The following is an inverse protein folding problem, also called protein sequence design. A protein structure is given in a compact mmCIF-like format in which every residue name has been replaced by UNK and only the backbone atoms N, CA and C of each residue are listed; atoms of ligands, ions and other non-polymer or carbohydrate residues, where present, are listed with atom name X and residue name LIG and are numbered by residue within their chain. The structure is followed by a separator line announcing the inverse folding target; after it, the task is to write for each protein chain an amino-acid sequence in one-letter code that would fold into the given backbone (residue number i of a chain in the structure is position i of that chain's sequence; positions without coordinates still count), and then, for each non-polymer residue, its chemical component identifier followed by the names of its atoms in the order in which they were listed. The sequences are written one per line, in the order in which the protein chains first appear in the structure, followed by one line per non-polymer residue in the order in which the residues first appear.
data_IF_006318286148
#
_entry.id   IF_006318286148
#
_cell.length_a   1.000
_cell.length_b   1.000
_cell.length_c   1.000
_cell.angle_alpha   90.00
_cell.angle_beta   90.00
_cell.angle_gamma   90.00
#
_symmetry.space_group_name_H-M   'P 1'
#
loop_
_entity.id
_entity.type
_entity.pdbx_description
1 polymer ?
#
# COMPACT_ATOMS: atom_id res chain seq x y z
N UNK A 1 -4.10 0.33 4.24
CA UNK A 1 -3.40 0.57 2.95
C UNK A 1 -2.02 -0.84 3.13
N UNK A 2 -1.59 -1.11 4.22
CA UNK A 2 -0.96 -2.51 4.48
C UNK A 2 -2.14 -4.17 4.19
N UNK A 3 -2.76 -4.03 4.29
CA UNK A 3 -3.92 -5.08 3.99
C UNK A 3 -4.24 -5.25 2.62
N UNK A 4 -4.28 -3.64 1.91
CA UNK A 4 -5.15 -3.81 0.56
C UNK A 4 -3.52 -3.88 -0.17
N UNK A 5 -2.68 -3.68 0.12
CA UNK A 5 -1.25 -3.97 -0.34
C UNK A 5 -0.73 -5.23 -0.35
N UNK A 6 -1.20 -5.90 0.85
CA UNK A 6 -0.99 -7.81 1.04
C UNK A 6 -1.78 -8.05 0.08
N UNK A 7 -3.21 -8.26 -0.29
CA UNK A 7 -4.09 -8.84 -0.91
C UNK A 7 -3.55 -8.21 -2.28
N UNK A 8 -3.35 -7.18 -2.79
CA UNK A 8 -3.45 -6.76 -3.78
C UNK A 8 -2.06 -7.13 -4.69
N UNK A 9 -1.08 -7.58 -4.32
CA UNK A 9 0.77 -8.44 -4.18
C UNK A 9 0.56 -9.46 -4.41
N UNK A 10 -0.09 -9.87 -3.62
CA UNK A 10 -0.46 -11.80 -3.73
C UNK A 10 -1.60 -11.84 -4.85
N UNK A 11 -2.58 -11.33 -4.71
CA UNK A 11 -4.05 -11.74 -5.47
C UNK A 11 -4.54 -10.52 -6.77
N UNK A 12 -3.52 -9.55 -7.31
CA UNK A 12 -3.52 -8.39 -7.99
C UNK A 12 -3.41 -8.85 -9.34
N UNK A 13 -2.76 -10.24 -9.57
CA UNK A 13 -2.59 -10.54 -10.71
C UNK A 13 -2.67 -11.98 -11.51
N UNK A 14 -3.81 -12.76 -10.67
CA UNK A 14 -3.71 -14.25 -11.08
C UNK A 14 -5.00 -14.35 -11.71
N UNK A 15 -4.58 -14.83 -12.75
CA UNK A 15 -5.70 -15.15 -13.66
C UNK A 15 -6.23 -16.27 -13.81
N UNK A 16 -5.95 -16.43 -12.55
CA UNK A 16 -7.31 -18.34 -12.53
C UNK A 16 -8.05 -18.27 -12.32
N UNK A 17 -8.68 -19.03 -12.84
CA UNK A 17 -10.27 -18.86 -12.84
C UNK A 17 -10.79 -19.54 -11.50
N UNK A 18 -11.22 -19.27 -10.85
CA UNK A 18 -12.50 -19.95 -9.61
C UNK A 18 -13.70 -20.74 -10.13
N UNK A 19 -13.64 -21.58 -10.42
CA UNK A 19 -14.61 -22.62 -10.53
C UNK A 19 -15.56 -22.76 -9.70
N UNK A 20 -15.72 -22.18 -8.23
CA UNK A 20 -16.13 -21.86 -7.64
C UNK A 20 -17.41 -20.74 -7.16
N UNK A 21 -17.02 -19.60 -8.16
CA UNK A 21 -17.47 -18.28 -8.96
C UNK A 21 -17.92 -18.34 -10.09
N UNK A 22 -18.39 -19.70 -10.88
CA UNK A 22 -18.29 -19.93 -12.06
C UNK A 22 -17.31 -19.30 -13.40
N UNK A 23 -16.17 -19.54 -12.76
CA UNK A 23 -15.14 -19.63 -14.14
C UNK A 23 -14.54 -18.02 -13.91
N UNK A 24 -15.43 -17.40 -13.00
CA UNK A 24 -14.61 -15.58 -12.82
C UNK A 24 -12.90 -15.93 -12.49
N UNK A 25 -12.19 -15.01 -12.96
CA UNK A 25 -10.88 -14.72 -12.64
C UNK A 25 -10.64 -13.98 -11.50
N UNK A 26 -9.63 -14.47 -10.52
CA UNK A 26 -9.89 -14.38 -9.26
C UNK A 26 -9.50 -12.47 -9.11
N UNK A 27 -9.00 -12.12 -10.36
CA UNK A 27 -8.43 -11.19 -10.75
C UNK A 27 -9.69 -9.54 -10.20
N UNK A 28 -10.87 -10.24 -10.60
CA UNK A 28 -12.42 -9.97 -11.35
C UNK A 28 -12.70 -9.80 -9.63
N UNK A 29 -12.92 -11.23 -9.13
CA UNK A 29 -13.46 -10.77 -7.70
C UNK A 29 -13.08 -10.47 -6.36
N UNK A 30 -11.30 -9.60 -6.65
CA UNK A 30 -11.09 -8.76 -5.84
C UNK A 30 -11.54 -7.56 -6.53
N UNK A 31 -11.57 -7.28 -7.00
CA UNK A 31 -12.16 -5.72 -7.89
C UNK A 31 -13.26 -5.50 -7.48
N UNK A 32 -14.10 -6.38 -7.80
CA UNK A 32 -15.91 -6.31 -7.49
C UNK A 32 -15.68 -6.75 -5.90
N UNK A 33 -15.24 -7.15 -5.16
CA UNK A 33 -16.13 -7.48 -4.37
C UNK A 33 -15.06 -6.89 -2.80
N UNK A 34 -13.61 -6.75 -3.08
CA UNK A 34 -13.12 -5.69 -2.35
C UNK A 34 -12.47 -4.40 -2.84
N UNK A 35 -13.00 -4.43 -3.89
CA UNK A 35 -12.94 -2.76 -4.68
C UNK A 35 -11.41 -2.59 -4.54
N UNK A 36 -10.85 -3.22 -4.68
CA UNK A 36 -9.11 -3.11 -5.02
C UNK A 36 -8.74 -2.95 -6.46
N UNK A 37 -8.87 -1.67 -6.98
CA UNK A 37 -8.37 -1.55 -8.34
C UNK A 37 -6.56 -1.28 -8.17
N UNK A 38 -5.99 -1.59 -9.22
CA UNK A 38 -4.51 -1.96 -9.52
C UNK A 38 -4.31 -0.76 -9.28
N UNK A 39 -4.76 -0.07 -10.28
CA UNK A 39 -4.35 1.45 -10.29
C UNK A 39 -3.95 1.68 -8.58
N UNK A 40 -4.93 1.96 -7.28
CA UNK A 40 -5.15 2.36 -6.18
C UNK A 40 -3.56 1.49 -5.54
N UNK A 41 -3.25 0.37 -6.06
CA UNK A 41 -2.11 -0.08 -5.43
C UNK A 41 -0.76 1.13 -5.12
N UNK A 42 -0.70 1.93 -6.74
CA UNK A 42 0.52 2.68 -6.86
C UNK A 42 0.45 3.69 -5.96
N UNK A 43 -0.79 4.75 -5.70
CA UNK A 43 -0.99 4.74 -4.89
C UNK A 43 -0.92 4.73 -3.10
N UNK A 44 -1.52 3.91 -2.90
CA UNK A 44 -1.35 3.37 -1.88
C UNK A 44 0.60 3.40 -1.24
N UNK A 45 1.43 2.53 -2.13
CA UNK A 45 2.91 2.58 -2.16
C UNK A 45 2.98 3.98 -2.34
N UNK A 46 2.95 5.39 -2.28
CA UNK A 46 3.61 5.94 -2.50
C UNK A 46 3.21 7.10 -1.39
N UNK A 47 2.11 6.93 -0.97
CA UNK A 47 1.55 7.42 0.52
C UNK A 47 2.38 7.08 1.67
N UNK A 48 2.49 5.30 1.73
CA UNK A 48 3.81 4.82 2.70
C UNK A 48 4.71 5.23 2.79
N UNK A 49 5.08 5.62 1.44
CA UNK A 49 7.04 6.01 1.31
C UNK A 49 6.79 7.50 1.61
N UNK A 50 5.74 8.53 1.55
CA UNK A 50 5.55 9.51 1.76
C UNK A 50 5.73 9.56 3.29
N UNK A 51 4.86 8.89 4.00
CA UNK A 51 4.79 9.46 5.58
C UNK A 51 6.29 8.43 6.27
N UNK A 52 6.97 7.27 5.47
CA UNK A 52 8.04 7.38 6.03
C UNK A 52 9.49 8.01 5.84
N UNK A 53 8.89 8.93 4.95
CA UNK A 53 10.02 9.96 4.11
C UNK A 53 9.95 11.09 5.54
N UNK A 54 8.66 11.43 5.46
CA UNK A 54 8.12 12.62 6.20
C UNK A 54 8.60 12.31 7.71
N UNK A 55 8.16 11.62 8.06
CA UNK A 55 8.84 10.92 9.49
C UNK A 55 10.18 11.09 9.54
N UNK A 56 10.74 10.55 9.14
CA UNK A 56 12.49 10.64 8.94
C UNK A 56 12.84 12.14 9.05
N UNK A 57 12.26 13.00 8.09
CA UNK A 57 12.65 14.20 8.05
C UNK A 57 12.56 15.09 9.27
N UNK A 58 10.96 15.31 9.54
CA UNK A 58 10.91 15.44 11.16
C UNK A 58 11.90 14.96 11.93
N UNK A 59 11.64 13.89 12.32
CA UNK A 59 12.91 13.22 13.33
C UNK A 59 14.43 13.91 13.57
N UNK A 60 14.96 14.37 11.86
CA UNK A 60 16.01 14.66 11.58
C UNK A 60 15.87 16.60 12.15
N UNK A 61 15.17 17.05 11.96
CA UNK A 61 14.81 18.72 11.75
C UNK A 61 14.79 18.31 13.38
N UNK A 62 14.09 17.62 13.83
CA UNK A 62 14.02 17.76 15.73
C UNK A 62 15.31 17.63 16.32
N UNK A 63 16.03 16.63 16.22
CA UNK A 63 17.51 16.62 16.74
C UNK A 63 18.30 18.13 16.44
N UNK A 64 18.27 18.04 15.11
CA UNK A 64 19.01 19.00 14.63
C UNK A 64 18.65 20.41 15.86
N UNK A 65 17.40 20.71 15.67
CA UNK A 65 16.91 21.94 16.57
C UNK A 65 17.07 21.96 17.87
N UNK A 66 16.88 20.72 18.69
CA UNK A 66 16.99 19.99 20.08
C UNK A 66 18.24 20.09 20.59
N UNK A 67 19.38 19.79 19.28
CA UNK A 67 20.59 19.31 19.99
C UNK A 67 21.61 20.64 20.13
N UNK A 68 20.51 21.97 19.22
CA UNK A 68 21.57 22.99 19.20
C UNK A 68 21.28 23.72 20.43
N UNK A 69 20.19 23.45 21.36
CA UNK A 69 20.36 24.00 22.83
C UNK A 69 21.08 23.23 23.73
N UNK A 70 22.41 22.36 23.37
CA UNK A 70 23.08 21.75 24.89
C UNK A 70 24.50 22.46 24.01
N UNK A 71 24.77 23.94 23.85
CA UNK A 71 26.22 24.32 23.98
C UNK A 71 25.65 25.87 24.63
#
# INVERSE_FOLDING_TARGET
WTLYGLVASQFGDLMDPMSSEGEKLVKYFIEDYFGIKHDFIGVCAVVVAGIAVLFAFIFAVAIKTFNFQKR
#
